data_IF_111193857288
#
_entry.id   IF_111193857288
#
_cell.length_a   1.000
_cell.length_b   1.000
_cell.length_c   1.000
_cell.angle_alpha   90.00
_cell.angle_beta   90.00
_cell.angle_gamma   90.00
#
_symmetry.space_group_name_H-M   'P 1'
#
loop_
_entity.id
_entity.type
_entity.pdbx_description
1 polymer ?
#
# COMPACT_ATOMS: atom_id res chain seq x y z
N UNK A 1 -20.22 -33.18 11.31
CA UNK A 1 -19.65 -32.85 9.68
C UNK A 1 -18.75 -31.98 9.75
N UNK A 2 -17.44 -32.20 9.09
CA UNK A 2 -16.56 -31.34 8.85
C UNK A 2 -16.79 -30.25 8.45
N UNK A 3 -16.84 -29.02 9.31
CA UNK A 3 -16.59 -27.65 8.22
C UNK A 3 -15.34 -28.13 7.15
N UNK A 4 -15.89 -27.57 5.79
CA UNK A 4 -14.30 -27.55 4.92
C UNK A 4 -13.47 -26.12 5.78
N UNK A 5 -12.30 -26.05 5.79
CA UNK A 5 -11.35 -25.03 6.55
C UNK A 5 -11.68 -24.26 5.37
N UNK A 6 -12.72 -23.46 5.56
CA UNK A 6 -12.92 -22.40 4.57
C UNK A 6 -11.60 -21.23 4.39
N UNK A 7 -11.57 -20.93 3.57
CA UNK A 7 -9.98 -20.37 3.61
C UNK A 7 -10.26 -18.84 3.05
N UNK A 8 -11.15 -18.06 4.01
CA UNK A 8 -11.18 -16.72 4.36
C UNK A 8 -9.88 -15.63 3.98
N UNK A 9 -8.48 -16.18 4.16
CA UNK A 9 -7.59 -15.34 3.44
C UNK A 9 -7.60 -15.09 1.90
N UNK A 10 -8.24 -15.75 0.91
CA UNK A 10 -8.42 -16.09 -0.20
C UNK A 10 -9.26 -14.95 -0.50
N UNK A 11 -10.06 -14.23 0.30
CA UNK A 11 -11.26 -13.78 -0.42
C UNK A 11 -10.46 -12.28 -0.38
N UNK A 12 -10.74 -11.38 -1.45
CA UNK A 12 -10.24 -10.48 -1.90
C UNK A 12 -11.01 -9.22 -1.55
N UNK A 13 -11.04 -7.75 -1.95
CA UNK A 13 -11.94 -7.05 -1.37
C UNK A 13 -11.40 -5.90 -2.34
N UNK A 14 -12.21 -5.36 -3.23
CA UNK A 14 -12.08 -4.58 -3.92
C UNK A 14 -12.55 -2.65 -3.78
N UNK A 15 -11.53 -1.91 -4.42
CA UNK A 15 -12.55 -0.60 -4.24
C UNK A 15 -12.56 0.31 -5.51
N UNK A 16 -12.72 0.27 -6.65
CA UNK A 16 -11.98 0.84 -7.70
C UNK A 16 -12.17 2.47 -7.96
N UNK A 17 -13.12 2.75 -7.02
CA UNK A 17 -13.16 4.23 -7.12
C UNK A 17 -11.89 4.93 -6.20
N UNK A 18 -11.64 4.21 -5.40
CA UNK A 18 -10.47 4.78 -4.13
C UNK A 18 -9.14 4.41 -4.95
N UNK A 19 -8.99 3.64 -5.95
CA UNK A 19 -7.75 3.16 -7.00
C UNK A 19 -7.86 4.88 -7.99
N UNK A 20 -9.14 5.45 -8.77
CA UNK A 20 -9.47 6.18 -9.47
C UNK A 20 -8.78 7.49 -8.50
N UNK A 21 -9.35 7.66 -7.49
CA UNK A 21 -8.88 8.73 -6.98
C UNK A 21 -7.70 8.82 -6.95
N UNK A 22 -6.92 7.92 -6.06
CA UNK A 22 -4.96 7.72 -6.86
C UNK A 22 -4.93 7.81 -7.74
N UNK A 23 -4.92 7.59 -8.77
CA UNK A 23 -4.58 7.90 -10.27
C UNK A 23 -5.04 9.18 -10.54
N UNK A 24 -6.18 9.72 -9.96
CA UNK A 24 -5.81 11.25 -10.48
C UNK A 24 -5.01 12.41 -9.55
N UNK A 25 -4.42 11.64 -8.79
CA UNK A 25 -3.36 12.28 -7.59
C UNK A 25 -1.99 12.13 -8.73
N UNK A 26 -1.89 11.04 -8.92
CA UNK A 26 -0.42 10.35 -9.50
C UNK A 26 -0.75 11.58 -11.11
N UNK A 27 -1.87 11.56 -11.93
CA UNK A 27 -2.29 12.48 -13.08
C UNK A 27 -1.79 14.28 -12.80
N UNK A 28 -2.45 14.81 -11.98
CA UNK A 28 -1.59 15.51 -10.79
C UNK A 28 0.10 15.91 -11.21
N UNK A 29 0.21 14.93 -10.78
CA UNK A 29 1.62 14.94 -10.06
C UNK A 29 2.61 14.68 -11.16
N UNK A 30 2.37 14.00 -12.58
CA UNK A 30 3.47 13.95 -14.07
C UNK A 30 2.86 14.90 -14.67
N UNK A 31 1.72 15.44 -14.68
CA UNK A 31 1.19 16.52 -15.33
C UNK A 31 2.49 18.40 -15.17
N UNK A 32 2.42 18.13 -13.84
CA UNK A 32 3.79 19.21 -13.45
C UNK A 32 4.96 19.07 -14.30
N UNK A 33 5.55 18.01 -14.96
CA UNK A 33 6.87 17.89 -15.79
C UNK A 33 7.70 18.05 -14.96
N UNK A 34 8.28 18.83 -15.13
CA UNK A 34 10.07 19.12 -14.41
C UNK A 34 9.67 19.44 -12.55
N UNK A 35 8.49 19.99 -12.56
CA UNK A 35 7.86 20.31 -11.38
C UNK A 35 7.29 19.64 -10.33
N UNK A 36 7.39 18.00 -10.85
CA UNK A 36 6.42 16.82 -10.38
C UNK A 36 7.65 16.35 -9.26
N UNK A 37 6.51 16.25 -7.68
CA UNK A 37 7.06 16.59 -6.56
C UNK A 37 7.59 14.71 -5.96
N UNK A 38 6.91 13.46 -6.76
CA UNK A 38 7.19 12.12 -6.66
C UNK A 38 8.66 11.96 -6.84
N UNK A 39 9.72 11.69 -5.67
CA UNK A 39 10.79 11.30 -6.19
C UNK A 39 10.66 9.78 -6.58
N UNK A 40 9.76 8.83 -6.29
CA UNK A 40 9.81 7.46 -6.47
C UNK A 40 8.46 6.89 -6.07
N UNK A 41 7.78 5.85 -6.48
CA UNK A 41 5.85 5.50 -6.37
C UNK A 41 6.42 4.05 -6.59
N UNK A 42 5.77 3.17 -5.89
CA UNK A 42 5.70 1.56 -5.86
C UNK A 42 4.58 0.87 -5.23
N UNK A 43 3.98 0.16 -6.55
CA UNK A 43 2.43 -0.32 -5.76
C UNK A 43 2.64 -1.10 -4.53
N UNK A 44 1.29 -1.46 -4.03
CA UNK A 44 1.17 -2.34 -2.60
C UNK A 44 0.25 -3.41 -3.27
N UNK A 45 0.97 -4.61 -3.30
CA UNK A 45 0.47 -5.87 -3.50
C UNK A 45 0.63 -6.89 -2.39
N UNK A 46 1.15 -8.13 -3.01
CA UNK A 46 1.41 -9.30 -2.27
C UNK A 46 2.17 -8.76 -0.76
N UNK A 47 2.39 -9.35 0.25
CA UNK A 47 2.95 -8.84 1.98
C UNK A 47 3.01 -7.57 2.00
N UNK A 48 1.87 -7.01 1.35
CA UNK A 48 1.42 -5.21 1.28
C UNK A 48 2.61 -4.23 1.97
N UNK A 49 2.11 -3.57 3.06
CA UNK A 49 3.34 -2.62 3.11
C UNK A 49 4.54 -3.31 4.07
N UNK A 50 4.70 -4.49 4.37
CA UNK A 50 6.08 -5.42 4.86
C UNK A 50 6.97 -5.40 3.59
N UNK A 51 6.53 -5.71 1.94
CA UNK A 51 7.23 -5.65 1.13
C UNK A 51 7.22 -4.35 0.54
N UNK A 52 6.13 -3.50 0.79
CA UNK A 52 6.62 -2.57 -0.38
C UNK A 52 7.00 -1.09 0.07
N UNK A 53 7.13 -1.10 1.55
CA UNK A 53 8.24 -0.13 2.17
C UNK A 53 9.60 -0.26 1.94
N UNK A 54 10.21 -1.91 2.26
CA UNK A 54 11.50 -2.21 2.13
C UNK A 54 11.86 -1.91 0.81
N UNK A 55 10.71 -2.97 -0.59
CA UNK A 55 11.37 -2.71 -1.57
C UNK A 55 11.84 -1.05 -2.08
N UNK A 56 10.48 0.12 -1.58
CA UNK A 56 10.96 1.34 -1.83
C UNK A 56 11.67 1.84 -1.37
N UNK A 57 12.32 1.88 -0.64
CA UNK A 57 13.55 2.19 0.26
C UNK A 57 15.06 1.61 -0.17
N UNK A 58 15.03 0.33 -0.31
CA UNK A 58 16.18 -0.32 -1.33
C UNK A 58 16.04 -0.33 -2.84
N UNK A 59 15.51 0.03 -3.33
CA UNK A 59 15.41 0.77 -4.67
C UNK A 59 15.92 2.19 -4.12
N UNK A 60 15.93 2.69 -3.63
CA UNK A 60 17.09 4.28 -3.57
C UNK A 60 17.93 3.77 -3.09
N UNK A 61 18.54 2.31 -2.64
CA UNK A 61 19.57 3.00 -1.36
C UNK A 61 19.33 3.28 -0.44
N UNK A 62 18.65 3.27 0.51
CA UNK A 62 18.07 4.08 1.69
C UNK A 62 17.43 2.83 2.83
N UNK A 63 17.31 3.23 3.82
CA UNK A 63 16.97 2.69 5.29
C UNK A 63 15.55 3.27 5.91
N UNK A 64 14.99 2.99 6.23
CA UNK A 64 13.86 3.42 6.47
C UNK A 64 13.05 3.38 8.39
N UNK A 65 12.28 4.37 9.01
CA UNK A 65 12.23 4.52 10.29
C UNK A 65 10.51 4.39 9.94
N UNK A 66 10.11 3.70 10.53
CA UNK A 66 8.12 3.72 10.50
C UNK A 66 7.89 3.85 11.31
N UNK A 67 6.39 4.82 12.62
CA UNK A 67 5.64 4.70 13.13
C UNK A 67 4.40 4.25 12.62
N UNK A 68 4.22 2.85 12.79
CA UNK A 68 3.23 2.08 12.89
C UNK A 68 1.95 2.41 13.22
N UNK A 69 1.75 3.34 14.03
CA UNK A 69 0.29 3.88 14.19
C UNK A 69 -0.12 5.02 13.46
N UNK A 70 0.80 5.95 12.52
CA UNK A 70 0.81 6.88 11.62
C UNK A 70 -0.13 6.52 10.09
N UNK A 71 0.01 4.52 10.50
CA UNK A 71 -0.47 4.15 8.75
C UNK A 71 -2.31 4.04 9.06
N UNK A 72 -2.75 4.45 8.13
CA UNK A 72 -4.53 4.72 8.18
C UNK A 72 -5.24 3.70 8.31
N UNK A 73 -5.75 3.24 9.13
CA UNK A 73 -6.44 1.59 9.89
C UNK A 73 -7.92 1.88 10.25
N UNK A 74 -8.50 1.23 9.84
CA UNK A 74 -10.38 0.95 9.65
C UNK A 74 -10.74 -0.43 10.33
N UNK A 75 -9.89 -1.11 11.24
CA UNK A 75 -9.90 -2.00 12.01
C UNK A 75 -8.87 -2.12 13.11
N UNK A 76 -9.10 -1.48 14.31
CA UNK A 76 -8.39 -0.96 15.11
C UNK A 76 -7.64 -2.10 16.36
N UNK A 77 -8.74 -3.34 16.29
CA UNK A 77 -7.93 -4.16 16.88
C UNK A 77 -6.66 -5.07 16.07
N UNK A 78 -6.53 -4.50 14.93
CA UNK A 78 -5.29 -5.50 14.00
C UNK A 78 -3.90 -5.50 15.28
N UNK A 79 -3.64 -6.39 15.46
CA UNK A 79 -1.84 -6.75 15.54
C UNK A 79 -1.08 -5.96 14.44
N UNK A 80 -0.38 -5.95 15.33
CA UNK A 80 1.21 -5.43 14.58
C UNK A 80 1.89 -6.20 13.07
N UNK A 81 1.50 -7.22 12.83
CA UNK A 81 1.83 -8.68 11.82
C UNK A 81 1.33 -8.41 11.01
#
# INVERSE_FOLDING_TARGET
>A
QSAEDLDFASVQRENPEMERRCQEVIDRCWQLGDDNPIAFIHDVGAGGISNALPELVDDGERGGKFQLRDVPNDEPGMSPL
#
